data_IF_097439224392
#
_entry.id   IF_097439224392
#
_cell.length_a   1.000
_cell.length_b   1.000
_cell.length_c   1.000
_cell.angle_alpha   90.00
_cell.angle_beta   90.00
_cell.angle_gamma   90.00
#
_symmetry.space_group_name_H-M   'P 1'
#
loop_
_entity.id
_entity.type
_entity.pdbx_description
1 polymer ?
#
# COMPACT_ATOMS: atom_id res chain seq x y z
N UNK A 1 -8.15 5.43 3.26
CA UNK A 1 -7.54 4.25 2.06
C UNK A 1 -9.20 3.95 1.32
N UNK A 2 -9.63 3.30 2.03
CA UNK A 2 -10.55 1.93 1.44
C UNK A 2 -11.54 3.02 0.34
N UNK A 3 -12.45 3.21 1.38
CA UNK A 3 -13.34 4.64 1.10
C UNK A 3 -13.35 5.25 -0.34
N UNK A 4 -12.14 5.95 -0.19
CA UNK A 4 -11.80 6.45 -1.40
C UNK A 4 -11.29 6.10 -2.69
N UNK A 5 -10.82 5.00 -2.84
CA UNK A 5 -11.14 4.24 -4.05
C UNK A 5 -12.23 3.21 -4.32
N UNK A 6 -13.05 3.27 -3.54
CA UNK A 6 -15.00 2.56 -3.53
C UNK A 6 -15.21 3.91 -3.92
N UNK A 7 -14.96 5.12 -3.80
CA UNK A 7 -15.37 6.70 -4.35
C UNK A 7 -15.47 6.65 -5.75
N UNK A 8 -14.13 6.48 -6.14
CA UNK A 8 -13.16 6.50 -7.93
C UNK A 8 -13.97 5.03 -8.26
N UNK A 9 -14.10 3.97 -8.04
CA UNK A 9 -15.01 2.93 -8.52
C UNK A 9 -16.67 3.23 -8.82
N UNK A 10 -16.91 3.53 -7.83
CA UNK A 10 -18.39 4.25 -7.94
C UNK A 10 -18.33 5.15 -9.43
N UNK A 11 -17.38 6.51 -9.37
CA UNK A 11 -17.33 7.38 -9.85
C UNK A 11 -17.32 6.78 -11.90
N UNK A 12 -16.38 5.33 -11.54
CA UNK A 12 -15.66 5.26 -13.17
C UNK A 12 -16.83 4.33 -13.51
N UNK A 13 -17.51 3.63 -12.75
CA UNK A 13 -18.82 3.26 -13.10
C UNK A 13 -19.92 3.35 -12.60
N UNK A 14 -20.25 5.10 -13.80
CA UNK A 14 -21.19 5.46 -13.29
C UNK A 14 -22.49 5.01 -13.58
N UNK A 15 -22.52 3.68 -14.60
CA UNK A 15 -24.14 2.87 -15.13
C UNK A 15 -24.14 1.79 -14.50
N UNK A 16 -23.14 1.53 -13.59
CA UNK A 16 -23.33 -0.09 -12.75
C UNK A 16 -24.18 -0.33 -11.65
N UNK A 17 -24.61 -0.39 -11.52
CA UNK A 17 -25.33 -0.55 -10.07
C UNK A 17 -24.57 -0.84 -9.19
N UNK A 18 -24.26 -0.49 -7.75
CA UNK A 18 -23.17 -0.34 -6.84
C UNK A 18 -23.27 -2.08 -6.09
N UNK A 19 -24.44 -2.63 -6.37
CA UNK A 19 -24.21 -3.79 -6.06
C UNK A 19 -23.27 -4.92 -7.58
N UNK A 20 -23.54 -4.15 -8.81
CA UNK A 20 -22.37 -5.05 -9.37
C UNK A 20 -21.31 -4.57 -9.37
N UNK A 21 -20.74 -3.38 -9.02
CA UNK A 21 -19.49 -2.98 -8.56
C UNK A 21 -18.98 -3.57 -7.43
N UNK A 22 -19.95 -4.16 -6.40
CA UNK A 22 -19.05 -4.74 -5.48
C UNK A 22 -19.02 -6.29 -5.83
N UNK A 23 -19.88 -6.52 -6.27
CA UNK A 23 -19.20 -7.94 -6.73
C UNK A 23 -18.44 -8.05 -7.65
N UNK A 24 -17.96 -7.39 -8.69
CA UNK A 24 -16.77 -7.52 -9.51
C UNK A 24 -15.43 -6.77 -9.22
N UNK A 25 -16.05 -6.21 -8.13
CA UNK A 25 -14.20 -5.13 -7.56
C UNK A 25 -13.99 -5.73 -6.73
N UNK A 26 -15.05 -5.69 -5.58
CA UNK A 26 -14.69 -5.90 -4.18
C UNK A 26 -15.31 -7.35 -3.76
N UNK A 27 -14.68 -8.43 -3.92
CA UNK A 27 -15.49 -10.02 -3.63
C UNK A 27 -14.24 -9.79 -2.11
N UNK A 28 -15.40 -10.79 -1.29
CA UNK A 28 -14.87 -10.27 0.41
C UNK A 28 -14.66 -9.26 0.94
N UNK A 29 -15.34 -8.28 0.16
CA UNK A 29 -14.18 -6.78 1.11
C UNK A 29 -13.13 -6.45 0.28
N UNK A 30 -12.53 -7.44 -0.38
CA UNK A 30 -11.27 -7.04 -1.23
C UNK A 30 -10.93 -6.25 -2.25
N UNK A 31 -10.59 -5.20 -2.28
CA UNK A 31 -10.31 -4.18 -3.79
C UNK A 31 -9.71 -5.42 -4.46
N UNK A 32 -9.83 -6.06 -5.74
CA UNK A 32 -9.49 -6.61 -6.69
C UNK A 32 -9.86 -6.03 -8.19
N UNK A 33 -8.71 -5.62 -9.16
CA UNK A 33 -9.39 -5.85 -10.89
C UNK A 33 -8.35 -5.60 -11.88
N UNK A 34 -8.80 -6.55 -12.33
CA UNK A 34 -8.11 -7.63 -13.51
C UNK A 34 -6.98 -7.98 -13.37
N UNK A 35 -7.04 -9.00 -11.98
CA UNK A 35 -5.44 -9.78 -11.45
C UNK A 35 -5.14 -9.12 -10.01
N UNK A 36 -5.35 -7.91 -10.25
CA UNK A 36 -4.40 -6.78 -9.25
C UNK A 36 -5.22 -6.34 -7.67
N UNK A 37 -4.71 -7.02 -6.88
CA UNK A 37 -5.17 -7.08 -5.64
C UNK A 37 -4.59 -5.30 -5.10
N UNK A 38 -5.63 -4.54 -4.64
CA UNK A 38 -4.66 -3.48 -3.98
C UNK A 38 -3.83 -3.69 -2.58
N UNK A 39 -3.19 -3.44 -2.56
CA UNK A 39 -2.17 -3.17 -1.75
C UNK A 39 -2.61 -2.70 -0.17
N UNK A 40 -2.00 -3.70 0.58
CA UNK A 40 -2.82 -3.37 2.36
C UNK A 40 -1.99 -3.16 3.17
N UNK A 41 -1.44 -1.84 3.40
CA UNK A 41 -0.65 -1.38 4.52
C UNK A 41 -0.76 -2.00 5.76
N UNK A 42 -1.90 -2.20 6.26
CA UNK A 42 -2.19 -2.75 7.23
C UNK A 42 -1.64 -4.17 7.74
N UNK A 43 -1.28 -4.97 6.40
CA UNK A 43 -0.62 -6.08 6.31
C UNK A 43 0.59 -6.50 6.56
N UNK A 44 1.25 -5.23 6.12
CA UNK A 44 3.03 -5.03 6.87
C UNK A 44 3.45 -4.83 8.11
N UNK A 45 3.73 -5.26 8.47
CA UNK A 45 4.22 -4.95 10.48
C UNK A 45 5.56 -4.08 9.63
N UNK A 46 5.34 -2.88 10.44
CA UNK A 46 6.54 -2.02 10.34
C UNK A 46 7.51 -2.09 11.38
N UNK A 47 8.97 -2.17 11.10
CA UNK A 47 9.89 -3.19 11.59
C UNK A 47 10.68 -1.50 11.56
N UNK A 48 10.47 -0.42 12.89
CA UNK A 48 10.90 0.83 12.71
C UNK A 48 12.32 0.46 13.63
N UNK A 49 13.45 0.81 13.78
CA UNK A 49 15.07 0.45 13.85
C UNK A 49 15.42 -0.71 13.70
N UNK A 50 15.31 -1.43 12.35
CA UNK A 50 16.59 -2.20 11.69
C UNK A 50 17.52 -1.97 11.51
N UNK A 51 18.90 -2.65 12.87
CA UNK A 51 20.12 -2.31 13.20
C UNK A 51 20.70 -2.59 11.57
N UNK A 52 21.20 -1.88 11.04
CA UNK A 52 22.25 -2.07 9.77
C UNK A 52 23.52 -2.31 9.77
N UNK A 53 23.99 -2.22 10.96
CA UNK A 53 25.37 -2.43 11.45
C UNK A 53 26.08 -0.87 11.40
N UNK A 54 27.45 -1.21 11.44
CA UNK A 54 28.15 0.03 10.69
C UNK A 54 28.64 0.46 9.73
N UNK A 55 28.08 -0.42 8.67
CA UNK A 55 27.95 -0.08 7.02
C UNK A 55 27.31 0.91 6.71
N UNK A 56 26.69 1.74 7.33
CA UNK A 56 26.24 3.22 7.19
C UNK A 56 27.17 4.11 7.59
N UNK A 57 28.24 4.79 6.42
CA UNK A 57 29.14 5.61 7.49
C UNK A 57 28.19 6.93 7.84
N UNK A 58 28.40 7.41 8.93
CA UNK A 58 27.31 8.60 9.55
C UNK A 58 28.55 9.32 9.12
N UNK A 59 27.49 11.01 8.78
CA UNK A 59 28.62 12.02 8.02
C UNK A 59 29.74 13.03 8.79
N UNK A 60 29.53 12.23 10.50
CA UNK A 60 30.58 13.01 11.24
C UNK A 60 31.62 11.97 11.46
N UNK A 61 31.88 10.89 11.15
CA UNK A 61 32.51 9.95 10.91
C UNK A 61 33.92 9.94 10.58
N UNK A 62 34.97 11.47 10.29
CA UNK A 62 36.18 11.97 10.21
C UNK A 62 37.43 10.71 10.31
N UNK A 63 37.43 9.69 9.34
CA UNK A 63 38.47 8.77 9.62
C UNK A 63 39.55 9.42 9.59
N UNK A 64 39.52 10.23 10.79
CA UNK A 64 41.34 10.34 10.89
C UNK A 64 42.54 9.99 10.98
N UNK A 65 43.28 9.22 9.78
CA UNK A 65 44.37 8.70 9.26
C UNK A 65 45.30 9.20 9.67
N UNK A 66 45.94 8.56 11.23
CA UNK A 66 47.26 8.54 11.75
C UNK A 66 48.11 8.35 10.99
#
# INVERSE_FOLDING_TARGET
MFWRIYGWLRKRHPKLSARTVKRRYLPGWEIRADGIELFRPRAILITRYRYRGSRIPTPWTDTATA
#
